data_IF_340710347888
#
_entry.id   IF_340710347888
#
_cell.length_a   1.000
_cell.length_b   1.000
_cell.length_c   1.000
_cell.angle_alpha   90.00
_cell.angle_beta   90.00
_cell.angle_gamma   90.00
#
_symmetry.space_group_name_H-M   'P 1'
#
loop_
_entity.id
_entity.type
_entity.pdbx_description
1 polymer ?
#
# COMPACT_ATOMS: atom_id res chain seq x y z
N UNK A 1 32.88 -52.30 -4.69
CA UNK A 1 33.99 -52.06 -3.89
C UNK A 1 34.76 -50.91 -4.65
N UNK A 2 34.70 -49.60 -3.91
CA UNK A 2 34.28 -49.24 -2.70
C UNK A 2 33.59 -47.65 -2.74
N UNK A 3 32.48 -47.51 -2.70
CA UNK A 3 32.17 -46.36 -1.80
C UNK A 3 33.07 -45.22 -1.08
N UNK A 4 32.54 -43.96 -1.99
CA UNK A 4 32.87 -43.12 -1.03
C UNK A 4 31.95 -41.87 -1.01
N UNK A 5 30.69 -42.02 -0.70
CA UNK A 5 29.94 -40.69 0.21
C UNK A 5 30.69 -40.65 1.66
N UNK A 6 31.19 -39.43 1.79
CA UNK A 6 31.31 -39.14 3.31
C UNK A 6 32.42 -38.00 3.59
N UNK A 7 32.30 -36.66 2.98
CA UNK A 7 32.69 -35.56 3.56
C UNK A 7 31.87 -34.52 3.31
N UNK A 8 30.59 -34.73 4.22
CA UNK A 8 30.04 -33.56 4.49
C UNK A 8 30.33 -33.49 6.31
N UNK A 9 30.13 -32.40 6.43
CA UNK A 9 30.62 -32.28 7.69
C UNK A 9 31.88 -31.81 8.32
N UNK A 10 32.43 -30.42 8.09
CA UNK A 10 33.35 -29.73 9.44
C UNK A 10 34.14 -28.52 8.79
N UNK A 11 33.56 -27.67 8.82
CA UNK A 11 34.56 -26.19 8.39
C UNK A 11 33.29 -25.43 9.24
N UNK A 12 33.06 -25.87 10.60
CA UNK A 12 32.79 -24.68 11.57
C UNK A 12 33.91 -24.19 12.69
N UNK A 13 33.26 -22.98 12.66
CA UNK A 13 34.30 -22.16 13.92
C UNK A 13 35.85 -22.02 13.87
N UNK A 14 36.01 -20.58 13.32
CA UNK A 14 37.50 -19.54 13.56
C UNK A 14 36.94 -18.35 13.03
N UNK A 15 36.62 -17.56 13.88
CA UNK A 15 36.83 -15.99 13.82
C UNK A 15 36.52 -14.80 14.74
N UNK A 16 36.19 -15.41 15.64
CA UNK A 16 35.52 -14.40 16.82
C UNK A 16 36.81 -14.37 18.19
N UNK A 17 37.67 -13.00 17.65
CA UNK A 17 38.97 -12.91 18.14
C UNK A 17 39.25 -11.30 18.35
N UNK A 18 38.95 -10.83 19.29
CA UNK A 18 40.34 -9.52 19.49
C UNK A 18 39.78 -8.04 19.17
N UNK A 19 38.44 -7.25 19.17
CA UNK A 19 38.89 -6.16 19.73
C UNK A 19 38.27 -5.88 21.64
N UNK A 20 38.88 -6.18 22.44
CA UNK A 20 38.38 -5.70 24.00
C UNK A 20 39.59 -4.17 24.23
N UNK A 21 39.41 -3.20 24.40
CA UNK A 21 40.32 -1.79 25.26
C UNK A 21 39.29 -1.55 25.89
N UNK A 22 38.98 -1.98 27.14
CA UNK A 22 37.91 -1.20 28.23
C UNK A 22 39.00 -0.02 28.58
N UNK A 23 38.64 1.10 28.57
CA UNK A 23 39.43 2.20 28.65
C UNK A 23 38.43 2.54 29.80
N UNK A 24 38.20 2.46 31.29
CA UNK A 24 37.35 2.90 32.09
C UNK A 24 38.13 4.32 32.63
N UNK A 25 37.57 5.54 32.18
CA UNK A 25 38.04 6.83 32.87
C UNK A 25 36.87 7.11 33.61
N UNK A 26 36.86 6.68 34.58
CA UNK A 26 36.17 7.77 35.79
C UNK A 26 35.90 9.12 35.56
N UNK A 27 34.78 9.60 35.69
CA UNK A 27 34.22 11.41 35.52
C UNK A 27 33.10 10.78 36.33
N UNK A 28 34.11 11.18 37.86
CA UNK A 28 32.66 11.36 38.74
C UNK A 28 32.36 13.04 39.46
N UNK A 29 31.31 12.85 38.60
CA UNK A 29 30.99 14.48 38.39
C UNK A 29 29.44 14.97 37.93
N UNK A 30 28.49 15.00 39.39
CA UNK A 30 27.03 15.39 38.98
C UNK A 30 26.23 14.47 38.90
N UNK A 31 26.13 13.43 39.88
CA UNK A 31 23.99 13.42 40.26
C UNK A 31 23.33 14.43 39.85
N UNK A 32 23.10 14.73 38.75
CA UNK A 32 21.67 15.39 38.90
C UNK A 32 20.04 14.37 37.89
N UNK A 33 19.46 14.61 39.05
CA UNK A 33 18.41 13.17 38.67
C UNK A 33 18.10 13.92 37.07
N UNK A 34 18.35 13.56 36.24
CA UNK A 34 17.57 13.90 34.69
C UNK A 34 15.85 13.06 35.18
N UNK A 35 15.19 14.01 35.36
CA UNK A 35 13.53 13.75 34.67
C UNK A 35 14.13 13.80 33.51
N UNK A 36 13.98 12.64 33.39
CA UNK A 36 13.55 12.54 31.68
C UNK A 36 11.78 12.59 31.54
N UNK A 37 11.74 13.78 31.14
CA UNK A 37 10.55 14.33 30.45
C UNK A 37 10.20 13.08 29.14
N UNK A 38 9.37 12.05 29.22
CA UNK A 38 9.48 11.42 27.77
C UNK A 38 8.41 12.35 27.04
N UNK A 39 9.72 12.56 25.80
CA UNK A 39 8.64 13.87 24.65
C UNK A 39 7.41 13.58 24.57
N UNK A 40 6.39 14.09 25.26
CA UNK A 40 4.88 13.91 24.62
C UNK A 40 5.00 13.95 23.51
N UNK A 41 4.00 12.98 22.81
CA UNK A 41 3.64 12.64 21.14
C UNK A 41 3.15 13.87 20.83
N UNK A 42 3.91 14.71 20.12
CA UNK A 42 3.58 15.79 19.17
C UNK A 42 1.96 15.53 18.39
N UNK A 43 1.13 15.83 19.49
CA UNK A 43 -0.35 16.34 18.80
C UNK A 43 -0.34 17.00 17.19
N UNK A 44 0.14 16.14 16.52
CA UNK A 44 -0.44 17.56 14.99
C UNK A 44 -1.98 17.87 15.66
N UNK A 45 -1.50 19.47 15.13
CA UNK A 45 -3.56 19.60 15.22
C UNK A 45 -4.32 19.16 14.65
N UNK A 46 -5.15 18.96 15.07
CA UNK A 46 -6.16 18.68 14.16
C UNK A 46 -6.80 19.27 13.48
N UNK A 47 -6.65 19.44 12.21
CA UNK A 47 -7.50 19.69 10.94
C UNK A 47 -8.47 20.52 10.61
N UNK A 48 -8.80 21.79 9.92
CA UNK A 48 -9.53 22.97 10.50
C UNK A 48 -11.21 21.88 9.62
N UNK A 49 -12.28 22.05 9.93
CA UNK A 49 -12.78 21.39 9.57
C UNK A 49 -14.02 21.97 8.59
N UNK A 50 -13.96 21.06 7.75
CA UNK A 50 -14.25 20.89 6.36
C UNK A 50 -13.51 20.58 5.10
N UNK A 51 -12.27 20.51 5.82
CA UNK A 51 -11.03 19.95 4.44
C UNK A 51 -10.78 18.10 4.50
N UNK A 52 -11.15 17.81 3.43
CA UNK A 52 -11.25 16.40 2.99
C UNK A 52 -10.07 15.91 3.62
N UNK A 53 -9.21 16.03 2.44
CA UNK A 53 -8.07 16.02 2.04
C UNK A 53 -6.88 16.51 3.37
N UNK A 54 -6.83 17.34 3.60
CA UNK A 54 -5.91 17.50 5.53
C UNK A 54 -6.33 16.54 6.21
N UNK A 55 -8.00 16.46 6.19
CA UNK A 55 -8.36 14.75 7.51
C UNK A 55 -8.12 13.82 6.75
N UNK A 56 -8.03 13.72 5.52
CA UNK A 56 -7.05 12.34 5.12
C UNK A 56 -5.83 11.86 5.69
N UNK A 57 -5.00 13.42 4.71
CA UNK A 57 -3.60 13.58 5.66
C UNK A 57 -3.22 12.90 6.97
N UNK A 58 -4.00 13.57 7.62
CA UNK A 58 -4.13 13.38 8.90
C UNK A 58 -4.47 12.16 9.57
N UNK A 59 -5.60 11.46 9.41
CA UNK A 59 -5.82 9.91 9.39
C UNK A 59 -5.41 8.70 8.05
N UNK A 60 -4.82 9.08 7.93
CA UNK A 60 -4.20 8.06 6.95
C UNK A 60 -3.59 7.55 7.77
N UNK A 61 -2.22 7.49 8.63
CA UNK A 61 -2.08 6.63 9.23
C UNK A 61 -2.09 5.63 9.96
N UNK A 62 -3.71 5.60 9.97
CA UNK A 62 -4.39 4.72 10.78
C UNK A 62 -5.35 4.37 9.99
N UNK A 63 -5.34 4.43 8.21
CA UNK A 63 -6.01 3.35 7.38
C UNK A 63 -5.07 2.33 7.35
N UNK A 64 -5.97 1.31 8.11
CA UNK A 64 -5.44 0.18 8.31
C UNK A 64 -5.99 -0.97 8.83
N UNK A 65 -6.15 -2.25 8.43
CA UNK A 65 -7.16 -3.28 9.25
C UNK A 65 -7.26 -3.39 10.28
N UNK A 66 -6.62 -3.00 11.37
CA UNK A 66 -6.49 -2.75 12.71
C UNK A 66 -7.22 -1.39 13.11
N UNK A 67 -6.58 -0.51 12.46
CA UNK A 67 -7.41 0.92 13.49
C UNK A 67 -9.03 1.93 12.76
N UNK A 68 -9.51 1.32 11.56
CA UNK A 68 -9.85 1.79 11.02
C UNK A 68 -11.34 2.24 11.21
N UNK A 69 -12.29 1.34 11.70
CA UNK A 69 -13.48 1.17 12.18
C UNK A 69 -13.54 2.49 13.39
N UNK A 70 -11.82 2.16 14.32
CA UNK A 70 -12.11 2.98 15.99
C UNK A 70 -11.60 4.27 15.28
N UNK A 71 -10.97 4.39 13.99
CA UNK A 71 -10.64 6.21 13.71
C UNK A 71 -11.96 6.66 13.11
N UNK A 72 -12.97 6.15 12.26
CA UNK A 72 -13.82 6.29 11.94
C UNK A 72 -15.03 6.94 12.70
N UNK A 73 -15.02 6.24 13.83
CA UNK A 73 -15.75 6.52 15.07
C UNK A 73 -15.82 7.75 15.92
N UNK A 74 -13.87 8.28 15.85
CA UNK A 74 -13.77 8.96 16.70
C UNK A 74 -13.39 10.48 16.15
N UNK A 75 -12.89 10.47 14.77
CA UNK A 75 -12.89 11.80 14.30
C UNK A 75 -13.24 11.45 12.40
N UNK A 76 -14.76 11.42 12.51
CA UNK A 76 -15.13 11.03 10.97
C UNK A 76 -14.71 12.37 10.33
N UNK A 77 -14.91 12.17 8.56
CA UNK A 77 -14.96 12.31 7.80
C UNK A 77 -15.88 13.79 7.82
N UNK A 78 -15.47 15.09 6.98
CA UNK A 78 -16.39 15.87 7.04
C UNK A 78 -17.55 15.71 6.11
N UNK A 79 -18.98 16.23 6.89
CA UNK A 79 -20.00 15.38 6.50
C UNK A 79 -20.27 16.56 5.06
N UNK A 80 -19.37 16.16 3.98
CA UNK A 80 -19.51 16.53 2.22
C UNK A 80 -19.37 15.47 1.66
N UNK A 81 -19.79 15.65 0.42
CA UNK A 81 -19.11 14.34 -0.43
C UNK A 81 -18.05 14.35 -0.66
N UNK A 82 -16.84 15.22 -0.83
CA UNK A 82 -15.70 15.26 -0.67
C UNK A 82 -15.02 14.23 0.16
N UNK A 83 -15.73 15.00 1.36
CA UNK A 83 -15.33 14.19 3.07
C UNK A 83 -15.54 12.48 3.05
N UNK A 84 -16.78 11.89 2.29
CA UNK A 84 -17.11 10.46 1.86
C UNK A 84 -16.48 9.56 0.85
N UNK A 85 -15.79 10.74 -0.67
CA UNK A 85 -14.70 10.03 -1.27
C UNK A 85 -13.71 10.10 -0.63
N UNK A 86 -12.74 10.92 0.58
CA UNK A 86 -12.06 10.62 1.26
C UNK A 86 -12.07 9.34 2.67
N UNK A 87 -13.22 8.76 3.13
CA UNK A 87 -13.70 8.03 3.79
C UNK A 87 -13.32 6.57 3.29
N UNK A 88 -13.99 6.49 1.97
CA UNK A 88 -13.56 5.69 0.70
C UNK A 88 -12.54 5.00 0.52
N UNK A 89 -11.61 6.35 0.69
CA UNK A 89 -9.99 6.08 0.34
C UNK A 89 -9.35 5.16 1.86
N UNK A 90 -9.80 6.07 2.50
CA UNK A 90 -9.28 4.98 3.76
C UNK A 90 -9.59 3.67 4.07
N UNK A 91 -11.02 3.67 3.78
CA UNK A 91 -11.45 2.54 4.04
C UNK A 91 -10.83 1.34 2.49
N UNK A 92 -10.21 1.41 2.06
CA UNK A 92 -10.07 0.94 0.73
C UNK A 92 -8.47 0.83 1.45
N UNK A 93 -7.93 1.77 1.54
CA UNK A 93 -6.84 1.05 2.27
C UNK A 93 -6.08 0.96 3.35
N UNK A 94 -7.50 0.25 4.06
CA UNK A 94 -7.62 -0.52 5.29
C UNK A 94 -7.85 -2.40 4.64
N UNK A 95 -7.97 -2.17 3.32
CA UNK A 95 -8.52 -3.41 2.73
C UNK A 95 -10.10 -4.02 2.97
N UNK A 96 -10.69 -2.64 3.37
CA UNK A 96 -12.38 -2.98 3.75
C UNK A 96 -12.75 -2.41 2.25
N UNK A 97 -12.33 -3.05 1.04
CA UNK A 97 -13.09 -3.10 -0.02
C UNK A 97 -14.89 -2.81 -0.14
N UNK A 98 -15.49 -3.71 0.45
CA UNK A 98 -17.07 -3.37 0.76
C UNK A 98 -17.52 -2.15 1.57
N UNK A 99 -17.01 -2.07 2.63
CA UNK A 99 -16.99 -0.79 2.89
C UNK A 99 -16.83 0.75 2.15
N UNK A 100 -15.14 0.69 1.61
CA UNK A 100 -15.10 1.95 0.63
C UNK A 100 -16.22 1.68 -0.48
N UNK A 101 -16.54 0.76 -0.53
CA UNK A 101 -17.84 0.47 -2.29
C UNK A 101 -19.19 0.90 -1.69
N UNK A 102 -19.50 0.88 -0.23
CA UNK A 102 -20.61 0.87 0.18
C UNK A 102 -20.59 2.33 0.30
N UNK A 103 -19.68 3.18 0.58
CA UNK A 103 -19.71 4.72 0.47
C UNK A 103 -19.51 5.40 -0.76
N UNK A 104 -18.58 4.90 -1.65
CA UNK A 104 -18.82 5.22 -2.91
C UNK A 104 -20.29 5.40 -3.56
N UNK A 105 -21.49 4.27 -3.05
CA UNK A 105 -22.60 4.26 -3.68
C UNK A 105 -23.86 4.89 -2.96
N UNK A 106 -23.47 5.11 -1.60
CA UNK A 106 -24.29 6.12 -1.13
C UNK A 106 -23.71 7.69 -2.19
N UNK A 107 -22.93 8.19 -2.37
CA UNK A 107 -22.76 9.11 -3.25
C UNK A 107 -24.05 9.32 -4.87
N UNK A 108 -24.24 10.61 -4.76
CA UNK A 108 -24.84 10.87 -6.02
C UNK A 108 -23.90 9.99 -6.91
N UNK A 109 -24.76 10.00 -8.16
CA UNK A 109 -24.15 8.72 -9.41
C UNK A 109 -23.11 9.11 -10.00
N UNK A 110 -23.08 10.51 -10.33
CA UNK A 110 -22.29 11.90 -10.59
C UNK A 110 -20.98 12.06 -10.15
N UNK A 111 -21.06 11.48 -8.75
CA UNK A 111 -19.70 12.47 -7.85
C UNK A 111 -18.81 10.34 -7.86
N UNK A 112 -19.37 9.36 -8.39
CA UNK A 112 -18.85 7.98 -8.13
C UNK A 112 -17.40 8.03 -8.79
N UNK A 113 -17.55 8.21 -9.46
CA UNK A 113 -15.87 8.21 -10.46
C UNK A 113 -14.66 9.00 -10.26
N UNK A 114 -15.44 10.45 -9.46
CA UNK A 114 -14.28 11.08 -8.50
C UNK A 114 -13.86 10.43 -7.14
N UNK A 115 -14.90 9.76 -6.52
CA UNK A 115 -14.78 8.94 -5.45
C UNK A 115 -13.44 7.91 -5.66
N UNK A 116 -13.58 7.56 -6.99
CA UNK A 116 -12.89 6.24 -7.35
C UNK A 116 -11.19 7.20 -7.49
N UNK A 117 -11.12 8.23 -8.40
CA UNK A 117 -9.93 9.19 -8.13
C UNK A 117 -9.39 9.28 -7.08
N UNK A 118 -10.27 9.43 -6.16
CA UNK A 118 -9.56 9.84 -4.57
C UNK A 118 -8.70 8.45 -4.26
N UNK A 119 -9.71 7.08 -4.38
CA UNK A 119 -9.00 5.89 -4.23
C UNK A 119 -7.88 5.92 -5.08
N UNK A 120 -7.75 6.06 -5.79
CA UNK A 120 -6.37 5.71 -6.80
C UNK A 120 -5.54 6.84 -6.11
N UNK A 121 -5.61 8.06 -6.54
CA UNK A 121 -4.30 8.52 -5.75
C UNK A 121 -4.05 8.05 -4.15
N UNK A 122 -4.86 7.54 -3.66
CA UNK A 122 -4.62 7.11 -2.28
C UNK A 122 -3.63 5.68 -2.72
N UNK A 123 -3.88 4.86 -3.29
CA UNK A 123 -3.47 3.43 -3.42
C UNK A 123 -2.53 3.49 -4.16
N UNK A 124 -2.23 4.26 -5.71
CA UNK A 124 -1.31 3.44 -6.57
C UNK A 124 0.38 4.21 -6.09
N UNK A 125 0.63 4.88 -5.15
CA UNK A 125 1.74 4.98 -4.83
C UNK A 125 2.26 3.62 -4.27
N UNK A 126 1.06 2.52 -3.99
CA UNK A 126 1.80 1.08 -3.37
C UNK A 126 1.85 0.54 -4.29
N UNK A 127 0.96 0.41 -5.62
CA UNK A 127 1.35 0.06 -7.10
C UNK A 127 2.95 0.27 -7.47
N UNK A 128 3.17 1.91 -7.83
CA UNK A 128 4.48 2.22 -8.38
C UNK A 128 5.43 1.57 -7.69
N UNK A 129 5.45 1.56 -6.15
CA UNK A 129 6.45 0.93 -5.57
C UNK A 129 6.38 -0.85 -5.39
N UNK A 130 5.88 -1.27 -6.80
CA UNK A 130 5.83 -2.62 -7.05
C UNK A 130 5.22 -3.64 -6.15
N UNK A 131 4.17 -3.19 -5.52
CA UNK A 131 3.26 -3.88 -4.64
C UNK A 131 2.10 -3.92 -5.32
N UNK A 132 1.93 -4.07 -6.06
CA UNK A 132 0.61 -4.40 -7.25
C UNK A 132 -0.56 -5.60 -6.18
N UNK A 133 0.10 -6.37 -5.47
CA UNK A 133 -0.55 -7.45 -5.00
C UNK A 133 -1.66 -6.41 -3.98
N UNK A 134 -0.96 -6.13 -3.27
CA UNK A 134 -1.39 -4.84 -2.21
C UNK A 134 -2.80 -4.01 -2.67
N UNK A 135 -2.00 -3.34 -3.40
CA UNK A 135 -2.70 -2.51 -4.35
C UNK A 135 -3.87 -2.94 -4.77
N UNK A 136 -4.30 -4.15 -5.96
CA UNK A 136 -4.66 -4.71 -6.56
C UNK A 136 -6.33 -4.79 -6.53
N UNK A 137 -6.84 -4.81 -4.89
CA UNK A 137 -8.22 -4.73 -4.61
C UNK A 137 -9.16 -3.59 -4.82
N UNK A 138 -7.97 -2.24 -4.56
CA UNK A 138 -8.18 -0.93 -4.68
C UNK A 138 -8.38 -0.83 -6.03
N UNK A 139 -7.43 -1.28 -6.73
CA UNK A 139 -7.34 -0.62 -8.17
C UNK A 139 -9.17 -1.30 -8.99
N UNK A 140 -9.24 -2.48 -8.66
CA UNK A 140 -10.28 -3.05 -9.06
C UNK A 140 -11.87 -2.41 -8.49
N UNK A 141 -11.76 -1.61 -7.15
CA UNK A 141 -12.64 -0.81 -6.92
C UNK A 141 -12.86 0.78 -7.77
N UNK A 142 -11.54 0.92 -8.42
CA UNK A 142 -11.52 2.00 -9.23
C UNK A 142 -12.13 1.70 -10.45
N UNK A 143 -11.65 0.65 -11.19
CA UNK A 143 -12.17 0.15 -12.34
C UNK A 143 -13.62 0.36 -12.61
N UNK A 144 -14.38 -0.63 -10.96
CA UNK A 144 -15.92 -0.63 -10.97
C UNK A 144 -16.67 1.05 -11.18
N UNK A 145 -15.27 1.89 -11.13
CA UNK A 145 -16.79 3.47 -10.98
C UNK A 145 -15.91 4.13 -11.92
N UNK A 146 -14.66 3.37 -12.55
CA UNK A 146 -13.76 4.26 -13.04
C UNK A 146 -13.38 3.39 -14.44
N UNK A 147 -14.77 3.02 -15.42
CA UNK A 147 -14.26 1.65 -16.25
C UNK A 147 -13.21 1.63 -17.56
N UNK A 148 -12.37 3.08 -17.79
CA UNK A 148 -11.42 3.45 -18.48
C UNK A 148 -10.01 3.44 -17.84
N UNK A 149 -10.29 3.72 -16.45
CA UNK A 149 -9.14 4.14 -16.10
C UNK A 149 -7.82 3.57 -16.13
N UNK A 150 -7.22 3.75 -16.99
CA UNK A 150 -5.86 2.75 -17.83
C UNK A 150 -4.90 2.80 -16.04
N UNK A 151 -4.24 3.42 -15.45
CA UNK A 151 -3.44 3.24 -14.77
C UNK A 151 -4.01 2.28 -13.94
N UNK A 152 -5.34 2.47 -13.52
CA UNK A 152 -6.26 1.47 -12.49
C UNK A 152 -6.31 -0.23 -13.48
N UNK A 153 -6.11 -0.08 -14.59
CA UNK A 153 -6.39 -1.28 -15.40
C UNK A 153 -5.03 -2.06 -15.30
N UNK A 154 -4.03 -1.13 -15.45
CA UNK A 154 -2.52 -1.66 -15.37
C UNK A 154 -2.02 -2.64 -14.47
N UNK A 155 -2.55 -1.84 -13.48
CA UNK A 155 -2.11 -2.43 -11.71
C UNK A 155 -3.10 -3.35 -11.31
N UNK A 156 -4.04 -3.53 -11.62
CA UNK A 156 -5.14 -4.32 -11.37
C UNK A 156 -4.85 -5.76 -12.36
N UNK A 157 -4.21 -5.58 -13.04
CA UNK A 157 -3.74 -6.71 -14.25
C UNK A 157 -2.82 -6.80 -14.13
N UNK A 158 -1.69 -6.54 -13.25
CA UNK A 158 -0.53 -6.86 -12.40
C UNK A 158 -0.30 -7.57 -11.67
N UNK A 159 -1.87 -7.38 -10.65
CA UNK A 159 -1.66 -7.58 -9.06
C UNK A 159 -2.38 -9.07 -9.06
N UNK A 160 -3.74 -9.04 -10.40
CA UNK A 160 -4.00 -10.56 -11.08
C UNK A 160 -2.90 -11.47 -11.80
N UNK A 161 -1.97 -11.02 -12.21
CA UNK A 161 -0.64 -11.37 -12.74
C UNK A 161 0.12 -12.61 -11.28
N UNK A 162 0.58 -11.65 -10.85
CA UNK A 162 1.57 -12.15 -9.40
C UNK A 162 0.81 -12.90 -8.79
N UNK A 163 -0.97 -13.26 -8.58
CA UNK A 163 -1.41 -13.66 -8.17
C UNK A 163 -1.35 -15.41 -8.84
N UNK A 164 -1.00 -15.30 -9.95
CA UNK A 164 -1.36 -16.37 -11.03
C UNK A 164 -2.81 -16.60 -11.40
N UNK A 165 -3.20 -15.47 -11.35
CA UNK A 165 -5.22 -15.00 -11.54
C UNK A 165 -4.84 -14.99 -13.22
N UNK A 166 -4.84 -15.57 -14.09
CA UNK A 166 -4.35 -15.51 -15.47
C UNK A 166 -5.47 -15.08 -16.24
N UNK A 167 -6.48 -15.65 -16.12
CA UNK A 167 -8.23 -14.77 -16.90
C UNK A 167 -8.54 -13.59 -16.37
N UNK A 168 -8.08 -13.24 -15.12
CA UNK A 168 -8.71 -12.32 -14.68
C UNK A 168 -7.64 -11.05 -14.90
N UNK A 169 -6.42 -11.33 -15.07
CA UNK A 169 -5.02 -10.24 -14.92
C UNK A 169 -5.04 -9.72 -16.95
N UNK A 170 -5.83 -10.99 -17.68
CA UNK A 170 -5.96 -10.90 -19.40
C UNK A 170 -6.72 -10.01 -19.43
N UNK A 171 -7.80 -10.31 -18.66
CA UNK A 171 -8.99 -9.20 -18.78
C UNK A 171 -8.94 -7.72 -18.66
N UNK A 172 -8.14 -7.35 -17.60
CA UNK A 172 -7.41 -6.07 -17.17
C UNK A 172 -6.37 -5.45 -18.13
N UNK A 173 -5.43 -6.05 -18.57
CA UNK A 173 -4.23 -6.53 -19.08
C UNK A 173 -4.82 -5.47 -20.64
N UNK A 174 -5.51 -6.29 -21.07
CA UNK A 174 -6.43 -6.41 -22.48
C UNK A 174 -7.07 -4.71 -22.61
N UNK A 175 -7.62 -4.42 -21.90
CA UNK A 175 -8.18 -3.51 -21.92
C UNK A 175 -7.62 -1.97 -21.59
N UNK A 176 -5.97 -2.04 -20.52
CA UNK A 176 -5.05 -0.91 -20.62
C UNK A 176 -4.87 -1.02 -21.76
N UNK A 177 -4.39 -2.54 -22.90
CA UNK A 177 -3.80 -2.32 -24.35
C UNK A 177 -4.42 -1.41 -24.99
N UNK A 178 -5.90 -1.23 -24.71
CA UNK A 178 -7.37 -0.42 -25.62
C UNK A 178 -7.13 1.07 -25.30
N UNK A 179 -7.02 1.33 -23.64
CA UNK A 179 -7.36 2.60 -23.21
C UNK A 179 -5.68 3.59 -23.38
N UNK A 180 -4.71 2.98 -23.51
CA UNK A 180 -3.28 3.53 -23.81
C UNK A 180 -2.81 3.31 -24.84
N UNK A 181 -2.39 3.77 -25.83
CA UNK A 181 -1.34 3.52 -27.01
C UNK A 181 -0.12 3.71 -26.74
N UNK A 182 0.29 4.47 -25.66
CA UNK A 182 2.01 5.02 -25.58
C UNK A 182 3.09 3.97 -25.70
N UNK A 183 3.82 3.69 -26.95
CA UNK A 183 4.59 3.39 -26.28
C UNK A 183 6.12 3.15 -25.58
N UNK A 184 6.15 2.90 -24.37
CA UNK A 184 6.68 2.97 -23.12
C UNK A 184 6.79 1.91 -21.97
N UNK A 185 7.51 2.12 -21.12
CA UNK A 185 7.85 0.73 -19.90
C UNK A 185 5.83 0.15 -19.61
N UNK A 186 4.97 0.87 -19.65
CA UNK A 186 3.74 0.35 -18.77
C UNK A 186 3.41 -0.65 -20.00
N UNK A 187 3.31 0.03 -20.94
CA UNK A 187 2.72 -0.80 -22.48
C UNK A 187 3.69 -2.50 -23.02
N UNK A 188 5.03 -1.91 -22.70
CA UNK A 188 6.04 -3.25 -23.02
C UNK A 188 5.77 -3.82 -21.48
N UNK A 189 5.47 -3.73 -20.26
CA UNK A 189 5.18 -4.64 -19.02
C UNK A 189 3.92 -5.40 -19.21
N UNK A 190 2.74 -4.71 -19.89
CA UNK A 190 1.34 -5.05 -19.92
C UNK A 190 1.29 -6.16 -20.99
N UNK A 191 2.25 -6.15 -22.08
CA UNK A 191 2.40 -7.19 -23.42
C UNK A 191 3.38 -8.14 -23.15
N UNK A 192 4.02 -8.05 -22.10
CA UNK A 192 5.24 -9.13 -21.73
C UNK A 192 4.24 -10.03 -20.46
N UNK A 193 3.44 -9.33 -19.77
CA UNK A 193 2.46 -10.39 -19.11
C UNK A 193 1.40 -10.98 -19.99
N UNK A 194 0.80 -10.57 -20.85
CA UNK A 194 0.19 -11.37 -21.46
C UNK A 194 0.59 -12.31 -22.63
N UNK A 195 1.73 -12.09 -23.01
CA UNK A 195 2.68 -13.10 -23.91
C UNK A 195 2.71 -14.39 -23.18
N UNK A 196 3.23 -14.13 -21.52
CA UNK A 196 3.46 -15.47 -20.77
C UNK A 196 1.99 -15.91 -20.12
N UNK A 197 0.84 -15.33 -20.04
CA UNK A 197 -0.23 -15.65 -20.17
C UNK A 197 -0.63 -16.66 -21.12
N UNK A 198 -0.48 -16.46 -22.60
CA UNK A 198 -0.53 -17.24 -23.56
C UNK A 198 0.33 -18.19 -23.64
N UNK A 199 1.50 -18.00 -23.22
CA UNK A 199 2.57 -19.35 -23.17
C UNK A 199 1.93 -20.31 -22.22
N UNK A 200 1.37 -19.99 -21.25
CA UNK A 200 0.70 -21.25 -19.78
C UNK A 200 1.58 -20.86 -18.77
N UNK A 201 2.03 -19.63 -18.04
CA UNK A 201 2.68 -19.53 -17.15
C UNK A 201 2.08 -19.64 -15.75
#
# INVERSE_FOLDING_TARGET
>A
MQNQGEVMLIAALSAFALTGVVALSFDRGHDAPRGGVEPLPIVEPQPAPGDATAWLGYVRQFCNPVEVDTRMRLDPAPAMPEGAMHEAACYALAGRIDQARGVIQRLEPELRYQAAGVVFEAGHPAADAGDDVAAGPLMELVVEYWPNHYMALCHAGAARYDLGECEAARGYLERFMVEYATEDGWRTSARGMLERIEEGQ
#
